data_IF_165619867585
#
_entry.id   IF_165619867585
#
_cell.length_a   1.000
_cell.length_b   1.000
_cell.length_c   1.000
_cell.angle_alpha   90.00
_cell.angle_beta   90.00
_cell.angle_gamma   90.00
#
_symmetry.space_group_name_H-M   'P 1'
#
loop_
_entity.id
_entity.type
_entity.pdbx_description
1 polymer ?
#
# COMPACT_ATOMS: atom_id res chain seq x y z
N UNK A 1 0.61 -7.44 25.46
CA UNK A 1 0.25 -8.15 24.22
C UNK A 1 -1.01 -8.91 24.32
N UNK A 2 -2.00 -8.49 23.48
CA UNK A 2 -2.80 -8.88 22.96
C UNK A 2 -3.71 -9.18 21.37
N UNK A 3 -3.56 -10.48 21.53
CA UNK A 3 -3.69 -11.02 19.97
C UNK A 3 -5.36 -11.33 19.79
N UNK A 4 -5.85 -10.50 18.63
CA UNK A 4 -7.20 -11.00 18.39
C UNK A 4 -7.53 -12.18 17.38
N UNK A 5 -8.09 -12.97 18.34
CA UNK A 5 -8.55 -14.61 17.93
C UNK A 5 -9.63 -14.54 17.46
N UNK A 6 -9.76 -14.10 15.85
CA UNK A 6 -11.24 -14.66 15.19
C UNK A 6 -11.19 -16.15 15.40
N UNK A 7 -12.14 -16.47 16.29
CA UNK A 7 -12.55 -17.98 16.23
C UNK A 7 -13.59 -18.15 15.46
N UNK A 8 -12.98 -19.08 14.32
CA UNK A 8 -13.75 -20.12 13.17
C UNK A 8 -13.36 -21.32 13.51
N UNK A 9 -14.27 -21.90 13.61
CA UNK A 9 -14.02 -23.76 13.94
C UNK A 9 -13.07 -24.54 12.82
N UNK A 10 -11.97 -25.24 13.64
CA UNK A 10 -11.04 -25.98 13.27
C UNK A 10 -9.78 -25.75 11.84
N UNK A 11 -8.96 -25.62 12.13
CA UNK A 11 -7.84 -25.68 11.34
C UNK A 11 -7.18 -24.19 11.44
N UNK A 12 -6.07 -24.11 11.50
CA UNK A 12 -4.70 -23.06 11.37
C UNK A 12 -5.75 -21.60 11.56
N UNK A 13 -5.68 -20.97 13.02
CA UNK A 13 -6.17 -19.86 13.24
C UNK A 13 -5.35 -18.66 12.33
N UNK A 14 -5.80 -18.28 11.19
CA UNK A 14 -4.91 -16.83 11.09
C UNK A 14 -4.59 -16.06 11.87
N UNK A 15 -3.38 -15.88 12.56
CA UNK A 15 -2.78 -15.35 13.96
C UNK A 15 -2.33 -13.63 12.74
N UNK A 16 -3.20 -12.78 13.20
CA UNK A 16 -3.07 -11.69 13.05
C UNK A 16 -2.32 -10.46 13.87
N UNK A 17 -1.26 -10.17 13.39
CA UNK A 17 -0.98 -8.94 14.14
C UNK A 17 -1.70 -7.92 14.25
N UNK A 18 -1.41 -7.02 15.15
CA UNK A 18 -2.80 -5.90 15.18
C UNK A 18 -1.96 -4.81 13.89
N UNK A 19 -2.43 -3.97 13.01
CA UNK A 19 -2.11 -3.35 12.40
C UNK A 19 -1.82 -1.96 12.91
N UNK A 20 -0.43 -1.49 12.26
CA UNK A 20 0.05 -0.81 13.00
C UNK A 20 1.12 0.24 11.73
N UNK A 21 1.45 1.24 12.07
CA UNK A 21 1.93 2.05 11.11
C UNK A 21 3.66 1.94 11.85
N UNK A 22 4.31 2.10 10.88
CA UNK A 22 5.99 1.58 11.27
C UNK A 22 6.84 3.09 10.30
N UNK A 23 7.44 2.82 10.47
CA UNK A 23 8.45 3.45 9.84
C UNK A 23 8.60 2.96 7.72
N UNK A 24 9.08 1.73 7.98
CA UNK A 24 8.95 0.86 6.79
C UNK A 24 7.17 0.82 5.72
N UNK A 25 6.41 0.88 6.57
CA UNK A 25 5.15 1.47 6.19
C UNK A 25 4.52 2.71 5.60
N UNK A 26 5.03 3.16 6.29
CA UNK A 26 5.25 5.03 5.80
C UNK A 26 5.73 5.55 4.77
N UNK A 27 7.29 4.66 4.40
CA UNK A 27 7.75 4.24 3.34
C UNK A 27 7.38 3.68 1.92
N UNK A 28 6.71 2.89 2.13
CA UNK A 28 6.12 1.81 1.02
C UNK A 28 4.83 2.93 0.62
N UNK A 29 4.00 3.23 1.64
CA UNK A 29 2.85 4.46 1.47
C UNK A 29 3.32 5.86 0.91
N UNK A 30 4.09 5.94 0.99
CA UNK A 30 4.53 7.89 0.69
C UNK A 30 5.47 7.30 -1.09
N UNK A 31 5.95 6.48 -0.96
CA UNK A 31 6.39 5.29 -2.24
C UNK A 31 5.31 5.74 -3.44
N UNK A 32 4.32 5.27 -2.99
CA UNK A 32 3.07 5.09 -4.29
C UNK A 32 2.12 6.24 -4.53
N UNK A 33 1.98 7.22 -3.87
CA UNK A 33 1.36 9.05 -4.33
C UNK A 33 1.78 9.71 -3.22
N UNK A 34 2.81 9.58 -2.48
CA UNK A 34 3.57 10.82 -1.32
C UNK A 34 4.16 11.86 -2.34
N UNK A 35 4.25 12.76 -1.72
CA UNK A 35 5.09 14.33 -2.45
C UNK A 35 5.80 14.97 -1.63
N UNK A 36 7.57 15.28 -2.29
CA UNK A 36 7.96 15.95 -1.48
C UNK A 36 7.99 17.56 -1.95
N UNK A 37 7.70 18.50 -1.92
CA UNK A 37 7.46 19.65 -2.83
C UNK A 37 8.69 21.35 -2.05
N UNK A 38 8.91 21.40 -3.22
CA UNK A 38 10.09 22.69 -2.75
C UNK A 38 9.25 23.85 -3.70
N UNK A 39 8.64 24.62 -2.87
CA UNK A 39 8.62 26.19 -3.24
C UNK A 39 8.50 27.21 -3.26
N UNK A 40 8.79 28.75 -3.61
CA UNK A 40 8.80 29.87 -2.99
C UNK A 40 7.67 30.38 -2.66
N UNK A 41 7.65 30.66 -1.27
CA UNK A 41 6.25 31.49 -0.55
C UNK A 41 6.05 32.45 -1.16
N UNK A 42 5.32 33.47 -1.07
CA UNK A 42 4.84 34.70 -1.36
C UNK A 42 5.90 35.70 -1.04
N UNK A 43 7.14 35.37 -0.20
CA UNK A 43 7.92 36.24 0.45
C UNK A 43 9.36 35.86 -0.41
N UNK A 44 8.85 35.03 -1.62
CA UNK A 44 10.25 34.29 -2.07
C UNK A 44 11.48 33.34 -1.02
N UNK A 45 10.46 33.03 -0.12
CA UNK A 45 11.57 31.81 0.89
C UNK A 45 11.03 30.77 0.36
N UNK A 46 12.39 29.95 0.53
CA UNK A 46 11.84 28.59 0.04
C UNK A 46 11.50 28.15 0.96
N UNK A 47 9.95 27.32 0.28
CA UNK A 47 8.97 26.60 1.44
C UNK A 47 9.27 25.13 1.39
N UNK A 48 9.40 24.04 1.86
CA UNK A 48 9.20 22.14 1.98
C UNK A 48 7.51 21.83 2.63
N UNK A 49 7.63 21.01 2.01
CA UNK A 49 6.58 20.09 2.67
C UNK A 49 6.72 18.56 2.13
N UNK A 50 6.15 17.62 3.20
CA UNK A 50 5.74 16.19 3.20
C UNK A 50 4.26 16.15 2.80
N UNK A 51 3.75 15.68 1.65
CA UNK A 51 2.46 15.56 1.48
C UNK A 51 1.82 14.24 1.30
N UNK A 52 0.81 13.89 1.69
CA UNK A 52 0.41 12.58 1.65
C UNK A 52 -0.91 12.48 0.94
N UNK A 53 -2.13 11.99 0.14
CA UNK A 53 -3.18 12.25 -0.05
C UNK A 53 -4.49 11.34 -0.14
N UNK A 54 -5.06 11.01 0.13
CA UNK A 54 -5.74 10.20 0.25
C UNK A 54 -7.70 10.28 -0.12
N UNK A 55 -8.52 9.31 -0.43
CA UNK A 55 -9.74 9.76 -0.62
C UNK A 55 -10.32 9.36 0.82
N UNK A 56 -9.85 8.64 2.05
CA UNK A 56 -10.66 8.57 3.09
C UNK A 56 -9.31 9.02 4.32
N UNK A 57 -9.64 10.10 5.53
CA UNK A 57 -9.03 10.39 6.14
C UNK A 57 -8.73 10.06 7.34
N UNK A 58 -9.00 8.85 7.36
CA UNK A 58 -8.42 7.49 8.36
C UNK A 58 -6.86 7.17 8.79
N UNK A 59 -6.61 6.69 7.64
CA UNK A 59 -5.24 6.53 7.37
C UNK A 59 -4.30 7.95 7.55
N UNK A 60 -4.55 8.97 7.02
CA UNK A 60 -3.83 10.00 7.32
C UNK A 60 -3.74 10.30 8.77
N UNK A 61 -5.24 9.99 9.58
CA UNK A 61 -4.70 10.33 11.03
C UNK A 61 -4.34 9.54 11.83
N UNK A 62 -3.91 8.22 11.30
CA UNK A 62 -2.79 7.10 11.84
C UNK A 62 -1.24 7.55 11.47
N UNK A 63 -1.17 8.35 10.28
CA UNK A 63 -0.02 8.34 9.94
C UNK A 63 0.26 10.24 10.59
N UNK A 64 -0.54 10.84 11.53
CA UNK A 64 -0.49 11.93 12.55
C UNK A 64 -0.28 11.64 13.41
N UNK A 65 -0.97 10.51 13.81
CA UNK A 65 -0.32 9.97 15.26
C UNK A 65 0.75 9.60 15.38
N UNK A 66 1.18 8.70 14.58
CA UNK A 66 2.55 8.35 14.31
C UNK A 66 4.15 9.17 14.58
N UNK A 67 3.86 10.18 13.57
CA UNK A 67 4.56 11.23 13.37
C UNK A 67 4.58 12.26 14.78
N UNK A 68 3.82 12.27 15.46
CA UNK A 68 3.04 13.49 16.29
C UNK A 68 3.12 14.89 15.95
N UNK A 69 3.24 15.07 14.46
CA UNK A 69 3.28 16.17 14.29
C UNK A 69 2.39 16.50 12.56
N UNK A 70 1.98 17.35 11.77
CA UNK A 70 1.32 17.38 11.16
C UNK A 70 -0.03 18.01 11.22
N UNK A 71 -0.55 18.54 9.55
CA UNK A 71 -1.95 18.93 9.56
C UNK A 71 -2.81 17.84 9.03
N UNK A 72 -3.88 17.11 8.98
CA UNK A 72 -4.70 16.52 8.24
C UNK A 72 -5.84 18.07 7.90
N UNK A 73 -6.01 17.91 6.38
CA UNK A 73 -7.00 18.90 5.70
C UNK A 73 -8.33 18.66 4.50
N UNK A 74 -9.07 18.76 4.35
CA UNK A 74 -9.33 18.71 3.04
C UNK A 74 -9.20 19.30 1.77
N UNK A 75 -8.52 18.87 0.50
CA UNK A 75 -8.24 19.65 -0.23
C UNK A 75 -9.27 20.65 -1.23
N UNK A 76 -8.61 21.12 -1.95
CA UNK A 76 -9.52 22.05 -2.99
C UNK A 76 -10.59 20.83 -3.98
N UNK A 77 -9.59 19.81 -4.45
CA UNK A 77 -10.15 18.60 -4.86
C UNK A 77 -10.50 17.89 -4.48
N UNK A 78 -11.25 17.92 -3.32
CA UNK A 78 -11.96 17.27 -2.29
C UNK A 78 -11.10 15.83 -1.78
N UNK A 79 -9.87 15.82 -1.98
CA UNK A 79 -9.05 14.96 -1.62
C UNK A 79 -8.72 15.50 -0.18
N UNK A 80 -8.63 14.52 1.12
CA UNK A 80 -7.92 14.73 2.60
C UNK A 80 -6.34 14.54 2.10
N UNK A 81 -5.59 15.88 3.07
CA UNK A 81 -4.68 15.91 2.49
C UNK A 81 -3.78 16.08 3.87
N UNK A 82 -2.90 15.07 4.24
CA UNK A 82 -1.93 14.92 5.51
C UNK A 82 -0.81 15.97 4.64
N UNK A 83 -0.42 16.95 5.73
CA UNK A 83 1.06 18.28 5.28
C UNK A 83 1.69 17.92 6.83
N UNK A 84 3.34 18.18 6.63
CA UNK A 84 4.09 18.67 7.23
C UNK A 84 4.95 19.79 6.94
N UNK A 85 4.77 20.80 7.75
CA UNK A 85 5.64 21.90 7.15
C UNK A 85 6.81 22.62 8.23
N UNK A 86 6.76 22.17 9.36
CA UNK A 86 7.82 22.70 10.37
C UNK A 86 8.90 21.92 10.38
N UNK A 87 9.72 22.49 10.84
CA UNK A 87 11.36 21.98 10.86
C UNK A 87 11.98 20.46 11.54
N UNK A 88 10.93 20.63 12.68
CA UNK A 88 11.32 19.15 13.36
C UNK A 88 10.58 18.57 12.74
N UNK A 89 9.05 18.22 12.33
CA UNK A 89 8.38 17.70 11.66
C UNK A 89 9.29 16.85 10.27
N UNK A 90 9.62 17.73 9.48
CA UNK A 90 10.36 17.88 8.45
C UNK A 90 11.84 16.69 8.70
N UNK A 91 12.23 17.14 9.79
CA UNK A 91 13.43 16.34 10.25
C UNK A 91 13.10 14.91 10.81
N UNK A 92 12.14 14.69 10.92
CA UNK A 92 11.80 13.02 11.03
C UNK A 92 11.52 12.52 9.98
N UNK A 93 10.84 13.46 8.68
CA UNK A 93 10.43 12.58 7.55
C UNK A 93 11.94 12.45 6.84
N UNK A 94 13.20 13.33 7.28
CA UNK A 94 14.33 12.74 6.35
C UNK A 94 14.87 11.66 7.08
N UNK A 95 14.55 11.27 8.35
CA UNK A 95 15.58 10.63 9.73
C UNK A 95 14.83 8.89 8.72
N UNK A 96 13.37 9.44 8.91
CA UNK A 96 12.46 7.81 7.92
C UNK A 96 12.91 7.35 6.78
N UNK A 97 12.75 8.37 5.73
CA UNK A 97 12.87 8.14 4.42
C UNK A 97 14.44 7.85 4.09
N UNK A 98 15.68 8.47 5.02
CA UNK A 98 16.64 8.24 4.55
C UNK A 98 17.31 6.65 4.35
N UNK A 99 18.17 6.24 3.47
CA UNK A 99 18.31 4.94 3.14
C UNK A 99 16.91 3.88 3.20
N UNK A 100 16.07 4.36 3.08
CA UNK A 100 14.59 3.16 3.19
C UNK A 100 13.40 3.78 2.06
N UNK A 101 14.47 4.35 0.80
CA UNK A 101 13.11 5.03 -0.22
C UNK A 101 13.98 3.74 -1.41
N UNK A 102 13.00 3.13 -2.26
CA UNK A 102 13.30 1.46 -3.25
C UNK A 102 13.54 2.25 -4.67
N UNK A 103 12.71 3.10 -4.69
CA UNK A 103 12.23 3.88 -6.35
C UNK A 103 13.18 4.80 -6.72
N UNK A 104 13.88 5.04 -7.83
CA UNK A 104 14.73 6.09 -8.45
C UNK A 104 14.04 7.17 -8.61
N UNK A 105 12.91 7.27 -8.86
CA UNK A 105 12.40 9.22 -8.74
C UNK A 105 11.92 9.13 -7.14
N UNK A 106 11.54 8.45 -6.48
CA UNK A 106 11.29 8.38 -4.90
C UNK A 106 12.80 9.41 -4.53
N UNK A 107 13.25 8.79 -5.27
CA UNK A 107 15.01 9.27 -4.36
C UNK A 107 15.80 10.68 -5.46
N UNK A 108 15.59 10.41 -6.38
CA UNK A 108 15.89 11.74 -7.26
C UNK A 108 14.86 13.05 -6.58
N UNK A 109 13.63 13.00 -6.12
CA UNK A 109 12.69 14.17 -5.31
C UNK A 109 13.30 14.34 -3.85
N UNK A 110 13.71 13.02 -3.67
CA UNK A 110 13.73 13.21 -1.63
C UNK A 110 16.12 14.21 -1.93
N UNK A 111 16.72 13.57 -3.02
CA UNK A 111 17.91 14.51 -2.59
C UNK A 111 17.90 16.10 -2.51
N UNK A 112 16.82 16.45 -3.93
CA UNK A 112 16.85 17.68 -4.20
C UNK A 112 16.07 18.57 -3.16
N UNK A 113 14.81 17.07 -2.39
CA UNK A 113 14.41 18.14 -1.38
C UNK A 113 15.36 18.33 -0.17
N UNK A 114 16.17 17.16 0.64
CA UNK A 114 16.83 17.43 1.46
C UNK A 114 17.83 18.41 1.42
N UNK A 115 18.16 18.05 0.26
CA UNK A 115 19.32 19.67 -0.38
C UNK A 115 18.72 21.17 0.03
N UNK A 116 17.55 21.54 -0.19
CA UNK A 116 17.09 22.77 -0.09
C UNK A 116 16.75 22.44 1.22
N UNK A 117 16.50 21.72 2.05
CA UNK A 117 16.42 21.64 3.77
C UNK A 117 17.61 22.20 4.18
N UNK A 118 18.69 21.37 4.19
CA UNK A 118 19.73 21.67 3.85
C UNK A 118 20.51 23.40 3.58
N UNK A 119 19.99 23.82 2.56
CA UNK A 119 20.33 25.38 2.54
C UNK A 119 19.43 26.31 3.38
N UNK A 120 18.36 25.73 3.49
CA UNK A 120 16.75 26.40 4.26
C UNK A 120 17.18 26.43 5.51
N UNK A 121 17.85 25.50 6.48
CA UNK A 121 17.87 25.64 7.85
C UNK A 121 19.22 25.55 8.14
N UNK A 122 20.25 25.45 7.34
CA UNK A 122 21.50 25.76 7.80
C UNK A 122 22.11 24.43 8.09
N UNK A 123 22.16 23.36 7.34
CA UNK A 123 21.91 21.98 7.50
C UNK A 123 23.31 21.12 7.13
N UNK A 124 23.75 19.95 7.36
CA UNK A 124 24.46 19.38 6.86
C UNK A 124 24.03 17.71 6.70
N UNK A 125 22.95 17.55 6.29
CA UNK A 125 22.23 15.95 6.19
C UNK A 125 22.89 15.45 4.67
N UNK A 126 23.12 14.54 5.13
CA UNK A 126 23.47 13.86 3.46
C UNK A 126 22.53 12.51 3.24
N UNK A 127 21.68 13.01 1.81
CA UNK A 127 20.46 12.17 1.65
C UNK A 127 21.19 10.65 1.43
N UNK A 128 20.59 9.83 1.70
CA UNK A 128 21.30 8.48 0.74
C UNK A 128 20.42 7.90 -0.81
N UNK A 129 21.06 8.27 -1.89
CA UNK A 129 20.42 8.51 -3.20
C UNK A 129 21.13 6.68 -3.63
N UNK A 130 21.13 5.55 -2.80
CA UNK A 130 21.17 4.30 -3.34
C UNK A 130 19.58 3.84 -3.00
N UNK A 131 19.10 2.95 -4.27
CA UNK A 131 18.04 2.48 -3.65
C UNK A 131 18.12 0.76 -2.69
N UNK A 132 17.18 1.60 -1.54
CA UNK A 132 17.06 0.29 -0.58
C UNK A 132 16.48 -1.03 -1.39
N UNK A 133 16.54 -2.08 -0.59
CA UNK A 133 16.35 -3.68 -1.29
C UNK A 133 14.80 -3.87 -0.66
N UNK A 134 13.90 -4.49 -1.32
CA UNK A 134 12.32 -5.25 -1.00
C UNK A 134 12.67 -6.05 -0.04
N UNK A 135 11.80 -5.93 0.91
CA UNK A 135 12.03 -7.26 1.75
C UNK A 135 10.52 -7.81 1.95
N UNK A 136 10.73 -9.10 2.51
CA UNK A 136 9.84 -9.82 3.44
C UNK A 136 9.72 -9.30 4.76
N UNK A 137 10.68 -8.70 5.54
CA UNK A 137 10.40 -8.74 6.75
C UNK A 137 10.34 -7.49 7.16
N UNK A 138 9.87 -6.19 6.34
CA UNK A 138 9.25 -5.02 7.22
C UNK A 138 7.55 -4.76 5.89
N UNK A 139 7.42 -3.64 6.81
CA UNK A 139 6.15 -3.13 5.90
C UNK A 139 5.91 -2.47 4.80
N UNK A 140 6.73 -2.69 4.50
CA UNK A 140 6.93 -1.54 3.05
C UNK A 140 6.10 -1.82 1.87
N UNK A 141 5.71 -3.40 1.76
CA UNK A 141 4.59 -3.70 0.97
C UNK A 141 3.39 -3.55 1.56
N UNK A 142 3.12 -3.24 2.80
CA UNK A 142 1.68 -3.11 3.05
C UNK A 142 1.47 -1.35 3.28
N UNK A 143 2.34 -0.99 3.11
CA UNK A 143 2.40 0.30 3.10
C UNK A 143 2.05 0.81 1.69
N UNK A 144 2.60 0.21 0.65
CA UNK A 144 1.89 0.61 -1.09
C UNK A 144 1.35 -0.04 -1.01
N UNK A 145 0.72 -1.42 -0.61
CA UNK A 145 -0.49 -1.87 -0.86
C UNK A 145 -2.02 -0.60 -0.28
N UNK A 146 -1.42 -0.13 1.13
CA UNK A 146 -2.26 0.67 1.56
C UNK A 146 -3.07 1.60 0.57
N UNK A 147 -2.19 2.25 -0.70
CA UNK A 147 -2.47 3.25 -1.21
C UNK A 147 -2.56 2.76 -2.44
N UNK A 148 -2.23 1.71 -3.23
CA UNK A 148 -2.53 1.46 -4.36
C UNK A 148 -2.90 -0.15 -4.70
N UNK A 149 -2.88 -1.01 -3.76
CA UNK A 149 -3.40 -2.47 -3.56
C UNK A 149 -4.67 -3.03 -3.55
N UNK A 150 -4.85 -4.03 -4.13
CA UNK A 150 -6.04 -5.04 -3.83
C UNK A 150 -5.81 -5.88 -3.65
N UNK A 151 -7.04 -6.93 -2.80
CA UNK A 151 -7.06 -8.51 -2.89
C UNK A 151 -8.36 -8.43 -3.77
N UNK A 152 -8.21 -9.89 -4.67
CA UNK A 152 -9.69 -10.35 -5.23
C UNK A 152 -9.95 -12.13 -5.20
N UNK A 153 -10.75 -12.17 -5.21
CA UNK A 153 -11.55 -13.55 -5.15
C UNK A 153 -12.31 -13.61 -6.36
N UNK A 154 -12.39 -14.24 -7.93
CA UNK A 154 -12.81 -15.26 -8.14
C UNK A 154 -13.26 -16.13 -8.49
N UNK A 155 -14.71 -16.36 -9.10
CA UNK A 155 -15.21 -17.61 -8.94
C UNK A 155 -15.73 -17.72 -10.50
N UNK A 156 -15.43 -18.91 -11.45
CA UNK A 156 -15.69 -18.84 -12.50
C UNK A 156 -16.02 -20.05 -13.25
N UNK A 157 -16.19 -20.84 -14.28
CA UNK A 157 -16.60 -21.99 -14.85
C UNK A 157 -15.26 -22.30 -16.10
N UNK A 158 -14.71 -23.23 -15.40
CA UNK A 158 -13.83 -24.37 -16.82
C UNK A 158 -14.97 -24.32 -18.00
N UNK A 159 -14.31 -23.89 -19.34
CA UNK A 159 -15.21 -24.04 -20.60
C UNK A 159 -15.30 -25.74 -21.27
N UNK A 160 -14.24 -26.61 -20.57
CA UNK A 160 -13.60 -27.45 -20.84
C UNK A 160 -14.84 -28.74 -20.37
N UNK A 161 -14.66 -28.24 -18.93
CA UNK A 161 -14.98 -29.60 -18.24
C UNK A 161 -16.09 -29.10 -17.49
N UNK A 162 -16.92 -27.69 -17.18
CA UNK A 162 -17.89 -27.22 -16.61
C UNK A 162 -17.48 -27.27 -15.16
N UNK A 163 -16.86 -27.74 -14.28
CA UNK A 163 -16.14 -27.16 -13.23
C UNK A 163 -15.89 -25.73 -12.88
N UNK A 164 -16.35 -25.58 -11.59
CA UNK A 164 -15.82 -24.43 -10.94
C UNK A 164 -14.54 -23.81 -10.92
N UNK A 165 -14.10 -22.73 -10.76
CA UNK A 165 -12.88 -22.60 -11.03
C UNK A 165 -12.45 -20.96 -10.48
N UNK A 166 -11.86 -21.48 -8.88
CA UNK A 166 -11.06 -20.19 -7.98
C UNK A 166 -9.97 -20.10 -8.44
N UNK A 167 -10.00 -18.45 -8.49
CA UNK A 167 -8.93 -17.76 -8.76
C UNK A 167 -8.95 -17.03 -7.48
N UNK A 168 -7.16 -16.83 -6.66
CA UNK A 168 -7.20 -15.65 -6.00
C UNK A 168 -5.78 -14.60 -6.70
N UNK A 169 -6.65 -13.38 -6.64
CA UNK A 169 -5.62 -12.52 -7.15
C UNK A 169 -4.88 -11.22 -5.89
N UNK A 170 -3.70 -11.20 -6.07
CA UNK A 170 -3.55 -9.29 -5.45
C UNK A 170 -2.80 -8.53 -6.58
N UNK A 171 -3.27 -7.07 -6.44
CA UNK A 171 -3.07 -6.25 -7.38
C UNK A 171 -2.14 -5.48 -7.01
N UNK A 172 -1.75 -4.55 -7.92
CA UNK A 172 -0.35 -2.99 -7.46
C UNK A 172 -0.74 -2.27 -8.36
N UNK A 173 -1.64 -1.55 -8.75
CA UNK A 173 -2.26 -0.56 -9.73
C UNK A 173 -0.83 1.01 -9.46
N UNK A 174 0.06 1.02 -10.16
CA UNK A 174 0.17 2.71 -9.76
C UNK A 174 0.34 3.29 -11.94
N UNK A 175 -0.09 4.29 -11.74
CA UNK A 175 0.24 5.92 -12.46
C UNK A 175 1.40 5.74 -12.69
N UNK A 176 2.40 5.71 -13.95
CA UNK A 176 3.41 6.82 -14.84
C UNK A 176 4.95 6.14 -13.82
N UNK A 177 5.14 5.13 -13.76
CA UNK A 177 6.37 4.42 -13.47
C UNK A 177 6.66 2.87 -13.31
N UNK A 178 6.92 2.54 -15.56
CA UNK A 178 6.84 0.75 -15.35
C UNK A 178 8.16 0.82 -14.69
N UNK A 179 9.36 1.48 -14.23
CA UNK A 179 10.45 1.16 -13.96
C UNK A 179 10.29 0.56 -12.43
N UNK A 180 9.26 1.38 -11.58
CA UNK A 180 8.99 1.06 -10.40
C UNK A 180 8.24 -0.40 -10.05
N UNK A 181 7.09 -0.69 -10.99
CA UNK A 181 6.61 -1.95 -10.73
C UNK A 181 7.52 -2.97 -11.69
N UNK A 182 8.36 -2.85 -12.35
CA UNK A 182 9.35 -3.73 -12.78
C UNK A 182 10.21 -4.16 -11.50
N UNK A 183 10.62 -3.10 -10.81
CA UNK A 183 11.38 -3.48 -9.13
C UNK A 183 10.22 -4.63 -8.48
N UNK A 184 9.53 -4.08 -8.27
CA UNK A 184 8.56 -4.80 -7.49
C UNK A 184 8.26 -6.33 -8.23
N UNK A 185 8.17 -6.35 -9.40
CA UNK A 185 7.80 -7.59 -10.20
C UNK A 185 8.91 -8.65 -9.99
N UNK A 186 9.96 -7.83 -9.95
CA UNK A 186 11.47 -8.90 -9.91
C UNK A 186 11.30 -9.41 -8.21
N UNK A 187 10.81 -8.51 -7.89
CA UNK A 187 10.67 -9.25 -6.12
C UNK A 187 9.70 -10.26 -5.91
N UNK A 188 8.09 -9.49 -6.60
CA UNK A 188 7.13 -10.01 -5.96
C UNK A 188 6.98 -11.71 -6.96
N UNK A 189 7.47 -11.26 -8.29
CA UNK A 189 6.96 -12.47 -9.20
C UNK A 189 5.66 -11.54 -9.91
N UNK A 190 4.96 -12.30 -10.79
CA UNK A 190 3.33 -12.36 -11.11
C UNK A 190 3.82 -11.79 -12.98
N UNK A 191 2.88 -10.86 -13.40
CA UNK A 191 2.18 -10.60 -14.84
C UNK A 191 2.22 -8.90 -14.46
N UNK A 192 2.90 -8.34 -15.01
CA UNK A 192 2.96 -6.83 -15.97
C UNK A 192 1.82 -6.97 -16.93
N UNK A 193 0.51 -5.93 -16.19
CA UNK A 193 -0.14 -5.29 -17.68
C UNK A 193 -0.16 -4.02 -17.57
N UNK A 194 0.12 -3.82 -18.95
CA UNK A 194 -0.67 -2.12 -19.08
C UNK A 194 -1.56 -1.74 -19.44
N UNK A 195 -2.33 -1.14 -18.91
CA UNK A 195 -3.37 -0.42 -19.43
C UNK A 195 -3.42 0.96 -20.00
N UNK A 196 -3.37 0.83 -21.51
CA UNK A 196 -4.08 2.49 -22.04
C UNK A 196 -5.32 3.00 -21.94
N UNK A 197 -4.98 3.82 -21.34
CA UNK A 197 -6.45 4.90 -21.22
C UNK A 197 -6.80 6.07 -21.87
N UNK A 198 -7.48 6.57 -22.41
CA UNK A 198 -7.16 7.89 -23.09
C UNK A 198 -6.30 8.72 -23.26
N UNK A 199 -5.70 9.28 -21.87
CA UNK A 199 -4.84 10.53 -21.86
C UNK A 199 -3.46 9.60 -20.61
N UNK A 200 -3.66 8.25 -20.45
CA UNK A 200 -2.10 7.44 -19.23
C UNK A 200 -2.57 5.87 -19.82
N UNK A 201 -0.79 5.75 -19.38
CA UNK A 201 -0.81 4.46 -19.17
C UNK A 201 -0.59 4.43 -17.71
N UNK A 202 -1.74 2.99 -17.41
CA UNK A 202 -1.68 2.31 -15.99
C UNK A 202 -0.91 1.25 -15.98
N UNK A 203 -0.37 0.81 -14.93
CA UNK A 203 0.42 -0.18 -15.02
C UNK A 203 0.02 -1.06 -13.47
N UNK A 204 -0.36 -2.41 -14.52
CA UNK A 204 -0.97 -3.47 -12.99
C UNK A 204 -0.31 -4.77 -13.04
N UNK A 205 0.49 -4.98 -11.72
CA UNK A 205 1.10 -5.87 -11.17
C UNK A 205 0.00 -7.07 -10.69
N UNK A 206 -0.12 -8.04 -11.25
CA UNK A 206 -0.76 -9.13 -10.93
C UNK A 206 0.10 -10.33 -10.65
N UNK A 207 -0.09 -10.38 -8.99
CA UNK A 207 0.30 -11.62 -8.38
C UNK A 207 -0.67 -13.11 -8.42
N UNK A 208 -1.03 -13.58 -9.35
CA UNK A 208 -1.63 -14.44 -9.42
C UNK A 208 -1.21 -16.23 -9.32
N UNK A 209 -2.08 -16.85 -9.31
CA UNK A 209 -1.97 -18.64 -8.21
C UNK A 209 -1.75 -18.70 -7.17
N UNK A 210 -2.24 -19.69 -6.86
CA UNK A 210 -1.98 -20.23 -5.48
C UNK A 210 -0.75 -20.46 -5.37
N UNK A 211 0.33 -20.27 -6.14
CA UNK A 211 1.88 -20.84 -5.58
C UNK A 211 3.07 -19.73 -5.00
N UNK A 212 2.31 -18.33 -4.75
CA UNK A 212 2.19 -17.22 -4.34
C UNK A 212 1.19 -17.10 -3.15
N UNK A 213 0.44 -17.17 -3.07
CA UNK A 213 -0.75 -16.78 -2.09
C UNK A 213 -0.20 -17.69 -0.83
N UNK A 214 0.41 -18.48 -0.10
CA UNK A 214 1.48 -18.63 0.69
C UNK A 214 2.23 -17.80 1.49
N UNK A 215 2.70 -16.95 0.41
CA UNK A 215 4.15 -15.77 0.74
C UNK A 215 3.31 -14.84 1.08
N UNK A 216 2.17 -14.44 0.06
CA UNK A 216 1.53 -13.30 0.48
C UNK A 216 0.26 -13.12 1.52
N UNK A 217 -0.27 -14.41 1.98
CA UNK A 217 -0.91 -14.72 3.08
C UNK A 217 0.10 -14.53 4.70
N UNK A 218 1.28 -14.83 4.62
CA UNK A 218 2.16 -15.08 5.58
C UNK A 218 2.84 -13.80 6.06
N UNK A 219 2.87 -13.00 4.73
CA UNK A 219 3.45 -11.37 5.01
C UNK A 219 2.18 -10.69 5.45
N UNK A 220 1.08 -10.69 4.78
CA UNK A 220 0.05 -9.89 5.24
C UNK A 220 -0.71 -10.11 6.66
N UNK A 221 -0.16 -11.16 7.31
CA UNK A 221 -0.58 -11.81 8.44
C UNK A 221 0.68 -11.51 9.46
N UNK A 222 1.54 -11.14 8.87
CA UNK A 222 2.63 -10.72 10.01
C UNK A 222 2.65 -8.90 9.85
N UNK A 223 2.23 -8.09 8.81
CA UNK A 223 2.47 -6.61 8.81
C UNK A 223 0.98 -6.56 7.83
N UNK A 224 -0.08 -6.75 8.61
CA UNK A 224 -1.50 -6.04 8.29
C UNK A 224 -1.62 -4.74 7.55
N UNK A 225 -2.59 -4.80 6.33
CA UNK A 225 -3.19 -3.61 5.84
C UNK A 225 -3.92 -2.71 6.97
N UNK A 226 -3.65 -1.42 6.62
CA UNK A 226 -3.98 -0.20 8.03
C UNK A 226 -5.60 0.37 7.28
N UNK A 227 -5.76 0.11 6.04
CA UNK A 227 -7.00 0.79 5.26
C UNK A 227 -8.15 -0.46 5.09
N UNK A 228 -9.33 -0.05 5.86
CA UNK A 228 -10.31 -1.10 6.73
C UNK A 228 -11.11 -1.48 4.77
N UNK A 229 -10.63 -1.29 4.16
CA UNK A 229 -10.94 -1.62 2.46
C UNK A 229 -10.05 -2.75 2.31
N UNK A 230 -8.76 -2.49 2.40
CA UNK A 230 -7.98 -3.42 1.90
C UNK A 230 -7.73 -4.58 3.32
N UNK A 231 -7.78 -4.02 4.29
CA UNK A 231 -7.82 -5.07 5.39
C UNK A 231 -8.84 -6.06 5.24
N UNK A 232 -10.18 -6.02 4.77
CA UNK A 232 -11.48 -6.56 4.95
C UNK A 232 -11.52 -7.44 3.58
N UNK A 233 -10.69 -7.12 2.56
CA UNK A 233 -10.09 -7.89 1.51
C UNK A 233 -9.19 -8.53 1.63
N UNK A 234 -8.32 -8.61 2.50
CA UNK A 234 -7.18 -9.38 2.89
C UNK A 234 -8.38 -10.69 3.81
N UNK A 235 -8.29 -10.26 4.46
CA UNK A 235 -9.64 -10.79 5.20
C UNK A 235 -9.94 -12.22 4.92
N UNK A 236 -10.78 -11.84 4.13
CA UNK A 236 -11.63 -12.66 2.84
C UNK A 236 -10.80 -13.14 1.95
N UNK A 237 -9.91 -12.96 1.40
CA UNK A 237 -8.88 -13.82 0.53
C UNK A 237 -8.33 -14.75 1.05
N UNK A 238 -7.60 -14.16 2.69
CA UNK A 238 -7.02 -15.51 3.58
C UNK A 238 -7.50 -16.83 3.79
N UNK A 239 -9.12 -16.12 4.06
CA UNK A 239 -9.73 -17.07 4.37
C UNK A 239 -10.45 -18.11 3.34
N UNK A 240 -10.66 -17.47 2.16
CA UNK A 240 -10.59 -18.26 1.31
C UNK A 240 -9.55 -19.19 0.49
N UNK A 241 -8.51 -18.23 0.50
CA UNK A 241 -7.09 -19.14 0.43
C UNK A 241 -7.02 -20.47 1.61
N UNK A 242 -7.25 -20.37 2.63
CA UNK A 242 -7.63 -21.24 3.45
C UNK A 242 -8.37 -22.89 3.57
N UNK A 243 -9.85 -22.23 2.76
CA UNK A 243 -10.75 -23.37 2.15
C UNK A 243 -9.95 -23.69 0.72
N UNK A 244 -9.47 -23.27 0.57
CA UNK A 244 -8.85 -23.52 -1.04
C UNK A 244 -7.61 -24.83 -0.72
N UNK A 245 -6.50 -24.63 0.47
CA UNK A 245 -5.93 -25.36 0.87
C UNK A 245 -5.96 -26.82 1.35
N UNK A 246 -7.01 -27.11 2.32
CA UNK A 246 -7.35 -27.58 3.25
C UNK A 246 -9.03 -28.42 1.80
N UNK A 247 -9.16 -27.83 0.97
CA UNK A 247 -9.82 -28.67 -0.28
C UNK A 247 -11.46 -28.85 0.20
N UNK A 248 -12.19 -27.49 0.99
CA UNK A 248 -12.95 -27.34 1.17
C UNK A 248 -13.90 -26.58 0.28
N UNK A 249 -13.26 -25.67 -0.38
CA UNK A 249 -13.53 -24.67 -0.96
C UNK A 249 -14.99 -25.36 -2.38
N UNK A 250 -14.74 -26.01 -3.24
CA UNK A 250 -15.88 -27.09 -3.80
C UNK A 250 -17.46 -26.79 -2.82
N UNK A 251 -17.18 -27.06 -1.55
CA UNK A 251 -18.39 -27.35 -0.58
C UNK A 251 -18.62 -25.93 -0.34
N UNK A 252 -17.65 -24.57 -0.65
CA UNK A 252 -18.45 -23.56 0.03
C UNK A 252 -18.80 -22.48 -1.09
N UNK A 253 -18.72 -23.05 -2.14
CA UNK A 253 -19.37 -21.97 -3.87
C UNK A 253 -20.18 -20.89 -3.28
N UNK A 254 -21.25 -20.97 -2.61
CA UNK A 254 -22.16 -20.38 -2.18
C UNK A 254 -21.32 -18.99 -1.15
N UNK A 255 -20.94 -19.75 -0.12
CA UNK A 255 -19.94 -18.71 0.56
C UNK A 255 -19.00 -17.64 -0.15
N UNK A 256 -17.90 -18.56 -0.74
CA UNK A 256 -17.70 -17.69 -1.67
C UNK A 256 -18.22 -16.20 -2.51
N UNK A 257 -19.15 -16.87 -3.30
CA UNK A 257 -19.62 -15.82 -4.07
C UNK A 257 -20.04 -14.62 -3.09
N UNK A 258 -21.03 -15.17 -2.07
CA UNK A 258 -20.75 -13.84 -1.05
C UNK A 258 -20.16 -13.02 -0.66
N UNK A 259 -19.11 -14.00 -0.20
CA UNK A 259 -17.58 -13.09 -0.22
C UNK A 259 -17.24 -11.67 -0.75
N UNK A 260 -17.58 -12.38 -2.47
CA UNK A 260 -17.04 -11.72 -3.41
C UNK A 260 -18.11 -10.62 -3.90
N UNK A 261 -19.41 -10.60 -3.35
CA UNK A 261 -20.89 -9.51 -3.37
C UNK A 261 -20.23 -8.75 -2.32
N UNK A 262 -19.59 -8.93 -1.13
CA UNK A 262 -19.26 -8.17 0.20
C UNK A 262 -17.93 -7.13 -0.36
N UNK A 263 -17.20 -7.59 -1.74
CA UNK A 263 -16.01 -7.25 -1.72
C UNK A 263 -16.29 -6.02 -2.64
N UNK A 264 -17.40 -6.48 -3.30
CA UNK A 264 -17.89 -5.11 -4.47
C UNK A 264 -18.73 -3.69 -3.83
N UNK A 265 -19.36 -4.16 -3.04
CA UNK A 265 -19.93 -3.66 -2.07
C UNK A 265 -18.85 -2.08 -0.69
N UNK A 266 -17.53 -3.08 -1.08
CA UNK A 266 -16.63 -1.90 -0.50
C UNK A 266 -15.79 -1.13 -1.17
N UNK A 267 -16.26 0.23 -1.42
CA UNK A 267 -16.00 1.49 -2.20
C UNK A 267 -14.90 2.11 -1.63
N UNK A 268 -13.97 2.87 -2.60
CA UNK A 268 -13.09 3.55 -2.10
C UNK A 268 -13.35 5.02 -1.56
N UNK A 269 -14.52 5.29 -2.29
CA UNK A 269 -15.33 6.93 -2.41
C UNK A 269 -16.44 6.26 -2.80
N UNK A 270 -17.25 6.90 -1.74
CA UNK A 270 -18.67 7.25 -2.34
C UNK A 270 -18.80 8.06 -3.93
N UNK A 271 -19.91 7.34 -4.90
CA UNK A 271 -20.36 7.62 -5.92
C UNK A 271 -20.95 9.13 -5.55
N UNK A 272 -20.18 10.32 -6.09
CA UNK A 272 -21.14 11.31 -6.01
C UNK A 272 -22.09 11.58 -7.15
#
# INVERSE_FOLDING_TARGET
MHFFVCILSQTFPLVLKKPAVDEYWLVGFFEADGCLSVFNNKQKQVSLSFILRQADPKVLYQVKSFLGCGSVYMDKQGYWTYCVRNKEGLLKIVEILNGKLVFTKGLKQYKTWVEAFNQKYKTSLVPVTTPATLSWNNAWLTGFADAEGSFNIMLGVRKDTCQPRLRLRFYLDQSYSLESMQVVQDWLGGSLHCKQTKNKNHHRLMVDTFNKSTLLVDYFSKFPPLTTCLFVRFIRYARVYQWYVTNQWKKRLENIQHLILLNKRLQKKPKN
#
